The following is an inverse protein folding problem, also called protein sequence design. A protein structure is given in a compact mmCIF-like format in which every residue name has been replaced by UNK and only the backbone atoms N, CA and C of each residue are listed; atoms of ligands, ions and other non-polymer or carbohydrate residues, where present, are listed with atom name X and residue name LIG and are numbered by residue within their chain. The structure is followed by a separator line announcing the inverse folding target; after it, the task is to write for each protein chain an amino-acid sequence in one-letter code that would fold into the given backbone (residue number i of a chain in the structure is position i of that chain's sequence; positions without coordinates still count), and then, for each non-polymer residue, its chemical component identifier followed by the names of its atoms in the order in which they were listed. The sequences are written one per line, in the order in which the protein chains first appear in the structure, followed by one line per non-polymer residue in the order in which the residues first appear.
data_IF_981292064124
#
_entry.id   IF_981292064124
#
_cell.length_a   1.000
_cell.length_b   1.000
_cell.length_c   1.000
_cell.angle_alpha   90.00
_cell.angle_beta   90.00
_cell.angle_gamma   90.00
#
_symmetry.space_group_name_H-M   'P 1'
#
loop_
_entity.id
_entity.type
_entity.pdbx_description
1 polymer ?
#
# COMPACT_ATOMS: atom_id res chain seq x y z
N UNK A 1 -20.99 22.55 52.07
CA UNK A 1 -21.84 22.76 50.93
C UNK A 1 -20.39 22.47 49.33
N UNK A 2 -20.42 21.11 48.60
CA UNK A 2 -19.87 20.77 47.61
C UNK A 2 -20.46 21.23 46.00
N UNK A 3 -19.43 21.83 45.51
CA UNK A 3 -19.44 22.31 44.37
C UNK A 3 -18.02 22.17 43.36
N UNK A 4 -17.56 21.07 43.09
CA UNK A 4 -17.14 21.19 42.01
C UNK A 4 -17.54 20.66 40.85
N UNK A 5 -17.17 21.62 40.05
CA UNK A 5 -17.42 21.37 38.53
C UNK A 5 -16.74 20.22 38.03
N UNK A 6 -17.30 19.17 37.67
CA UNK A 6 -16.71 17.77 37.51
C UNK A 6 -16.85 18.28 35.29
N UNK A 7 -16.00 18.66 35.00
CA UNK A 7 -16.00 18.68 33.60
C UNK A 7 -16.03 17.53 33.19
N UNK A 8 -16.80 17.28 32.30
CA UNK A 8 -16.41 15.61 30.82
C UNK A 8 -15.51 15.62 30.40
N UNK A 9 -15.23 14.47 30.49
CA UNK A 9 -13.63 13.98 29.85
C UNK A 9 -13.33 14.21 28.31
N UNK A 10 -12.85 14.96 27.87
CA UNK A 10 -11.56 14.88 26.75
C UNK A 10 -10.68 13.40 26.84
N UNK A 11 -11.82 12.42 26.29
CA UNK A 11 -10.66 11.33 25.83
C UNK A 11 -9.41 11.59 25.24
N UNK A 12 -8.28 12.01 25.87
CA UNK A 12 -6.72 12.05 25.64
C UNK A 12 -6.52 10.26 24.87
N UNK A 13 -6.54 10.83 23.21
CA UNK A 13 -6.14 9.90 22.78
C UNK A 13 -4.34 9.74 23.09
N UNK A 14 -3.97 8.03 23.54
CA UNK A 14 -2.64 7.95 23.57
C UNK A 14 -1.72 8.38 22.64
N UNK A 15 -1.01 9.35 22.86
CA UNK A 15 0.20 10.15 22.23
C UNK A 15 0.89 9.44 21.10
N UNK A 16 0.67 7.55 21.29
CA UNK A 16 1.09 7.00 19.98
C UNK A 16 0.05 6.57 18.77
N UNK A 17 -1.20 7.08 19.00
CA UNK A 17 -2.11 6.59 18.17
C UNK A 17 -2.47 8.12 17.01
N UNK A 18 -2.16 9.56 17.76
CA UNK A 18 -2.17 10.75 17.08
C UNK A 18 -0.61 11.00 16.59
N UNK A 19 0.40 10.34 16.63
CA UNK A 19 1.42 9.96 15.86
C UNK A 19 1.37 9.73 14.76
N UNK A 20 0.71 8.25 15.02
CA UNK A 20 0.61 7.09 13.24
C UNK A 20 -0.83 8.06 13.10
N UNK A 21 -1.29 8.64 13.18
CA UNK A 21 -2.55 9.44 12.14
C UNK A 21 -2.18 10.35 11.70
N UNK A 22 -1.18 11.06 12.72
CA UNK A 22 -0.56 12.18 11.12
C UNK A 22 0.66 11.80 10.39
N UNK A 23 1.59 10.70 10.90
CA UNK A 23 2.64 9.88 9.85
C UNK A 23 1.44 9.41 8.70
N UNK A 24 0.71 8.34 9.04
CA UNK A 24 -0.57 8.24 8.40
C UNK A 24 -0.76 9.81 7.06
N UNK A 25 -1.31 10.60 7.78
CA UNK A 25 -1.41 11.47 7.05
C UNK A 25 -0.82 12.46 5.95
N UNK A 26 0.54 12.38 6.99
CA UNK A 26 1.62 12.73 5.63
C UNK A 26 2.24 12.08 4.70
N UNK A 27 1.52 10.39 4.71
CA UNK A 27 1.88 9.69 3.75
C UNK A 27 1.18 9.81 3.01
N UNK A 28 -0.30 10.30 3.25
CA UNK A 28 -1.29 10.25 2.35
C UNK A 28 -1.18 11.19 1.57
N UNK A 29 -0.98 12.46 1.89
CA UNK A 29 -0.31 13.84 0.90
C UNK A 29 0.52 13.52 0.27
N UNK A 30 1.69 13.28 0.91
CA UNK A 30 2.92 13.15 -0.16
C UNK A 30 2.35 11.99 -1.36
N UNK A 31 1.42 10.82 -1.34
CA UNK A 31 1.06 10.09 -2.10
C UNK A 31 0.41 10.86 -3.50
N UNK A 32 -1.00 11.08 -2.54
CA UNK A 32 -1.27 12.21 -3.68
C UNK A 32 -1.04 13.50 -4.68
N UNK A 33 0.14 14.30 -3.99
CA UNK A 33 0.76 14.95 -4.70
C UNK A 33 1.93 14.40 -5.63
N UNK A 34 2.27 13.41 -5.10
CA UNK A 34 3.03 12.03 -5.97
C UNK A 34 2.56 11.98 -7.32
N UNK A 35 1.02 11.08 -7.03
CA UNK A 35 0.14 10.78 -8.21
C UNK A 35 0.12 11.92 -9.00
N UNK A 36 -0.37 13.13 -8.47
CA UNK A 36 -1.22 14.24 -9.57
C UNK A 36 0.45 14.33 -10.25
N UNK A 37 1.35 14.81 -9.83
CA UNK A 37 2.47 14.86 -10.66
C UNK A 37 2.53 13.90 -11.31
N UNK A 38 3.11 12.60 -11.36
CA UNK A 38 3.08 11.72 -12.20
C UNK A 38 2.28 11.56 -13.70
N UNK A 39 0.77 11.90 -12.93
CA UNK A 39 -0.14 11.99 -14.01
C UNK A 39 -0.21 13.38 -14.68
N UNK A 40 0.04 14.17 -14.90
CA UNK A 40 0.28 14.82 -15.06
C UNK A 40 1.25 15.11 -16.44
N UNK A 41 2.97 14.85 -15.67
CA UNK A 41 3.80 14.09 -16.58
C UNK A 41 3.66 13.18 -17.83
N UNK A 42 2.59 12.41 -17.41
CA UNK A 42 2.15 11.46 -18.60
C UNK A 42 1.47 12.00 -19.50
N UNK A 43 0.40 13.06 -19.52
CA UNK A 43 -0.30 13.80 -20.28
C UNK A 43 0.64 14.54 -21.46
N UNK A 44 1.59 15.63 -20.14
CA UNK A 44 2.00 16.46 -21.00
C UNK A 44 3.96 16.29 -21.80
N UNK A 45 4.29 15.28 -20.83
CA UNK A 45 5.69 15.23 -21.25
C UNK A 45 6.20 13.83 -20.98
N UNK A 46 5.67 12.71 -22.26
CA UNK A 46 5.93 11.28 -22.22
C UNK A 46 7.47 11.27 -21.51
N UNK A 47 8.32 11.77 -22.08
CA UNK A 47 9.84 11.37 -21.57
C UNK A 47 10.16 11.60 -20.12
N UNK A 48 9.64 12.59 -20.15
CA UNK A 48 9.70 13.19 -18.24
C UNK A 48 8.93 12.00 -17.66
N UNK A 49 8.13 11.84 -17.86
CA UNK A 49 7.23 10.84 -17.07
C UNK A 49 8.39 9.24 -17.07
N UNK A 50 8.32 8.74 -18.39
CA UNK A 50 9.47 7.73 -18.12
C UNK A 50 10.64 7.44 -17.51
N UNK A 51 11.48 8.97 -17.11
CA UNK A 51 12.33 8.59 -16.93
C UNK A 51 12.01 8.65 -14.91
N UNK A 52 10.42 9.72 -14.56
CA UNK A 52 10.64 9.56 -13.38
C UNK A 52 10.24 8.23 -12.73
N UNK A 53 9.49 8.09 -13.73
CA UNK A 53 8.96 6.13 -13.46
C UNK A 53 10.07 5.35 -13.18
N UNK A 54 10.79 5.40 -14.02
CA UNK A 54 12.29 4.56 -13.53
C UNK A 54 13.00 5.00 -12.14
N UNK A 55 13.03 6.40 -11.74
CA UNK A 55 13.58 6.29 -11.21
C UNK A 55 12.92 6.14 -9.45
N UNK A 56 12.10 6.20 -9.70
CA UNK A 56 10.72 5.62 -8.50
C UNK A 56 10.93 4.09 -8.13
N UNK A 57 10.89 3.89 -9.31
CA UNK A 57 10.79 2.27 -8.89
C UNK A 57 12.05 1.62 -8.40
N UNK A 58 13.23 2.46 -9.04
CA UNK A 58 14.77 2.07 -8.95
C UNK A 58 15.22 2.44 -7.23
N UNK A 59 14.25 3.56 -7.10
CA UNK A 59 14.53 3.83 -5.16
C UNK A 59 13.77 3.34 -4.67
N UNK A 60 12.35 2.60 -5.35
CA UNK A 60 11.73 1.44 -4.44
C UNK A 60 12.50 0.06 -4.37
N UNK A 61 12.81 -0.49 -5.25
CA UNK A 61 14.08 -1.21 -5.32
C UNK A 61 14.89 -1.39 -4.65
N UNK A 62 15.69 -0.27 -4.30
CA UNK A 62 17.12 -0.47 -3.43
C UNK A 62 16.28 0.04 -2.16
N UNK A 63 15.00 0.01 -1.55
CA UNK A 63 14.44 0.18 -0.47
C UNK A 63 14.36 -1.16 0.24
N UNK A 64 14.78 -2.45 -0.13
CA UNK A 64 14.13 -3.28 -0.23
C UNK A 64 15.40 -4.25 0.53
N UNK A 65 15.14 -4.70 1.27
CA UNK A 65 17.01 -4.92 2.07
C UNK A 65 17.07 -6.39 1.49
N UNK A 66 15.96 -7.48 1.48
CA UNK A 66 16.13 -8.47 0.85
C UNK A 66 16.51 -8.20 -0.60
N UNK A 67 17.47 -9.14 -0.99
CA UNK A 67 18.68 -8.78 -2.44
C UNK A 67 17.51 -10.11 -3.18
N UNK A 68 17.18 -11.11 -2.86
CA UNK A 68 16.79 -12.14 -3.74
C UNK A 68 14.93 -11.71 -3.92
N UNK A 69 14.07 -10.80 -2.55
CA UNK A 69 13.18 -9.80 -3.52
C UNK A 69 13.16 -9.20 -3.96
N UNK A 70 14.32 -8.49 -4.11
CA UNK A 70 14.67 -7.14 -5.24
C UNK A 70 14.56 -7.99 -6.28
N UNK A 71 15.84 -8.82 -6.47
CA UNK A 71 16.39 -9.39 -8.06
C UNK A 71 14.71 -9.64 -8.15
N UNK A 72 13.50 -10.26 -7.64
CA UNK A 72 12.35 -10.99 -8.47
C UNK A 72 11.52 -9.90 -8.51
N UNK A 73 11.49 -8.33 -7.83
CA UNK A 73 10.64 -7.32 -8.34
C UNK A 73 11.48 -6.84 -9.17
N UNK A 74 12.61 -6.93 -9.64
CA UNK A 74 13.59 -6.15 -11.23
C UNK A 74 12.97 -7.09 -12.22
N UNK A 75 12.97 -8.43 -11.62
CA UNK A 75 12.52 -9.35 -13.18
C UNK A 75 10.89 -8.98 -13.57
N UNK A 76 10.20 -9.15 -12.40
CA UNK A 76 8.61 -8.17 -12.76
C UNK A 76 8.63 -7.51 -13.37
N UNK A 77 8.95 -6.05 -13.17
CA UNK A 77 8.91 -4.84 -13.51
C UNK A 77 9.70 -4.88 -15.10
N UNK A 78 10.64 -5.43 -15.20
CA UNK A 78 11.12 -6.08 -16.72
C UNK A 78 10.36 -6.73 -17.34
N UNK A 79 9.77 -8.29 -17.09
CA UNK A 79 8.56 -8.67 -17.99
C UNK A 79 7.40 -8.19 -18.25
N UNK A 80 7.18 -6.99 -17.33
CA UNK A 80 6.06 -6.03 -17.78
C UNK A 80 6.55 -5.10 -18.84
N UNK A 81 7.44 -4.47 -18.92
CA UNK A 81 7.68 -3.38 -19.69
C UNK A 81 7.92 -3.93 -20.89
N UNK A 82 8.10 -5.42 -21.25
CA UNK A 82 8.62 -6.02 -22.48
C UNK A 82 7.20 -6.39 -22.72
N UNK A 83 6.32 -7.20 -22.17
CA UNK A 83 5.20 -6.86 -21.99
C UNK A 83 4.39 -6.34 -22.64
N UNK A 84 4.54 -4.80 -22.50
CA UNK A 84 3.94 -3.09 -22.52
C UNK A 84 4.20 -3.18 -24.14
N UNK A 85 5.61 -2.81 -23.90
CA UNK A 85 6.45 -2.92 -25.74
C UNK A 85 5.90 -3.38 -26.80
N UNK A 86 6.08 -4.34 -26.59
CA UNK A 86 4.68 -5.57 -27.61
C UNK A 86 3.05 -5.55 -27.65
N UNK A 87 2.62 -4.83 -27.12
CA UNK A 87 1.29 -4.67 -27.12
C UNK A 87 0.77 -4.20 -28.39
N UNK A 88 1.49 -3.06 -28.76
CA UNK A 88 1.08 -2.20 -30.22
C UNK A 88 0.45 -0.93 -29.84
N UNK A 89 -1.01 -0.85 -29.52
CA UNK A 89 -1.47 0.27 -29.49
C UNK A 89 -1.76 0.32 -28.51
N UNK A 90 -2.14 1.87 -27.89
CA UNK A 90 -2.49 2.43 -26.73
C UNK A 90 -4.15 1.02 -26.03
N UNK A 91 -4.73 1.03 -26.53
CA UNK A 91 -5.91 0.03 -26.50
C UNK A 91 -5.34 -0.88 -25.91
N UNK A 92 -4.40 -2.15 -26.22
CA UNK A 92 -3.86 -3.14 -25.95
C UNK A 92 -3.04 -3.25 -24.93
N UNK A 93 -2.73 -2.08 -24.67
CA UNK A 93 -1.31 -2.03 -23.45
C UNK A 93 -2.57 -1.91 -22.26
N UNK A 94 -3.85 -1.09 -22.67
CA UNK A 94 -4.63 -1.00 -21.78
C UNK A 94 -5.54 -2.69 -21.24
N UNK A 95 -5.84 -2.93 -22.13
CA UNK A 95 -6.29 -4.09 -21.79
C UNK A 95 -5.49 -4.69 -20.94
N UNK A 96 -3.80 -5.05 -21.73
CA UNK A 96 -3.12 -5.70 -21.44
C UNK A 96 -3.10 -5.70 -19.54
N UNK A 97 -3.13 -4.44 -19.58
CA UNK A 97 -2.38 -3.90 -17.87
C UNK A 97 -3.67 -4.01 -17.15
N UNK A 98 -5.15 -4.23 -17.57
CA UNK A 98 -6.26 -4.57 -16.70
C UNK A 98 -6.35 -6.16 -16.38
N UNK A 99 -6.18 -7.17 -17.35
CA UNK A 99 -5.74 -8.50 -17.68
C UNK A 99 -4.80 -8.71 -16.66
N UNK A 100 -3.49 -8.52 -16.44
CA UNK A 100 -2.43 -8.47 -15.92
C UNK A 100 -2.71 -8.42 -13.97
N UNK A 101 -3.48 -7.19 -14.16
CA UNK A 101 -3.91 -6.46 -12.78
C UNK A 101 -5.10 -7.46 -11.74
N UNK A 102 -5.91 -8.22 -12.89
CA UNK A 102 -6.82 -8.40 -12.24
C UNK A 102 -6.57 -10.19 -12.05
N UNK A 103 -5.97 -11.18 -13.36
CA UNK A 103 -5.13 -11.95 -13.24
C UNK A 103 -4.67 -12.09 -11.91
N UNK A 104 -3.63 -11.47 -11.53
CA UNK A 104 -2.74 -11.19 -10.03
C UNK A 104 -3.64 -11.02 -8.97
N UNK A 105 -4.99 -10.09 -9.02
CA UNK A 105 -5.65 -9.95 -8.20
C UNK A 105 -6.28 -11.25 -7.58
N UNK A 106 -7.10 -11.94 -8.55
CA UNK A 106 -7.70 -13.38 -8.24
C UNK A 106 -6.68 -14.10 -7.98
N UNK A 107 -5.81 -14.42 -8.31
CA UNK A 107 -4.40 -15.73 -7.77
C UNK A 107 -3.35 -15.49 -6.96
N UNK A 108 -3.28 -14.34 -6.36
CA UNK A 108 -2.35 -14.13 -5.59
C UNK A 108 -3.09 -13.20 -4.21
N UNK A 109 -3.33 -11.96 -4.77
CA UNK A 109 -3.75 -11.05 -3.74
C UNK A 109 -4.99 -11.49 -3.08
N UNK A 110 -6.42 -11.68 -3.67
CA UNK A 110 -7.27 -11.88 -2.92
C UNK A 110 -7.20 -13.12 -1.82
N UNK A 111 -6.67 -14.20 -2.43
CA UNK A 111 -6.04 -15.26 -1.41
C UNK A 111 -5.27 -15.43 -0.18
N UNK A 112 -3.88 -14.37 -0.71
CA UNK A 112 -3.14 -13.80 0.77
C UNK A 112 -3.87 -13.10 1.71
N UNK A 113 -4.88 -12.05 0.93
CA UNK A 113 -5.26 -10.91 2.34
C UNK A 113 -6.72 -11.74 3.10
N UNK A 114 -7.43 -12.66 2.48
CA UNK A 114 -8.10 -13.88 3.21
C UNK A 114 -7.58 -14.18 4.44
N UNK A 115 -6.28 -14.73 3.55
CA UNK A 115 -5.20 -16.08 4.91
C UNK A 115 -5.17 -14.90 5.70
N UNK A 116 -4.37 -13.94 5.58
CA UNK A 116 -4.15 -12.98 6.55
C UNK A 116 -5.18 -12.62 7.44
N UNK A 117 -6.32 -12.26 7.07
CA UNK A 117 -7.04 -11.78 7.74
C UNK A 117 -7.95 -13.30 8.57
N UNK A 118 -7.85 -14.59 8.27
CA UNK A 118 -7.90 -15.34 9.06
C UNK A 118 -7.27 -15.55 9.96
N UNK A 119 -5.99 -15.50 9.54
CA UNK A 119 -4.89 -15.63 11.07
C UNK A 119 -4.87 -14.46 12.06
N UNK A 120 -5.70 -13.22 11.26
CA UNK A 120 -5.60 -12.34 12.62
C UNK A 120 -7.29 -12.38 13.35
N UNK A 121 -8.36 -13.19 12.55
CA UNK A 121 -9.17 -13.40 13.59
C UNK A 121 -8.82 -14.27 14.49
N UNK A 122 -8.02 -15.66 14.03
CA UNK A 122 -7.82 -16.55 14.85
C UNK A 122 -6.44 -16.12 16.19
N UNK A 123 -5.94 -14.91 15.66
CA UNK A 123 -5.02 -14.63 17.21
C UNK A 123 -6.20 -13.52 18.20
N UNK A 124 -7.17 -13.01 17.61
CA UNK A 124 -7.97 -12.06 18.29
C UNK A 124 -8.67 -13.19 19.14
N UNK A 125 -8.80 -14.43 18.34
CA UNK A 125 -10.37 -15.13 19.43
C UNK A 125 -8.95 -16.03 20.64
N UNK A 126 -7.58 -16.06 20.20
CA UNK A 126 -7.10 -16.89 21.30
C UNK A 126 -6.56 -15.75 22.65
N UNK A 127 -6.78 -14.42 21.86
CA UNK A 127 -6.12 -13.45 23.98
C UNK A 127 -7.38 -13.56 23.74
N UNK A 128 -9.04 -13.19 23.80
CA UNK A 128 -10.46 -13.38 24.43
C UNK A 128 -10.61 -14.55 24.80
N UNK A 129 -9.97 -16.16 25.30
CA UNK A 129 -10.31 -17.10 25.84
C UNK A 129 -9.55 -17.47 27.11
N UNK A 130 -8.12 -16.51 27.13
CA UNK A 130 -7.41 -16.80 28.15
C UNK A 130 -7.38 -15.88 29.77
N UNK A 131 -8.72 -15.40 29.61
CA UNK A 131 -9.20 -14.19 30.87
C UNK A 131 -10.19 -14.77 32.25
N UNK A 132 -10.62 -15.81 31.21
CA UNK A 132 -12.20 -16.66 31.91
C UNK A 132 -11.55 -17.73 32.32
N UNK A 133 -10.31 -17.79 32.28
CA UNK A 133 -9.94 -19.55 33.28
C UNK A 133 -9.20 -19.54 34.34
N UNK A 134 -9.41 -18.11 35.44
CA UNK A 134 -9.23 -17.89 36.67
C UNK A 134 -10.20 -17.11 37.47
N UNK A 135 -11.13 -17.53 37.88
CA UNK A 135 -12.39 -17.51 38.86
C UNK A 135 -11.93 -18.87 39.80
#
# INVERSE_FOLDING_TARGET
MKNVHRFPGTRRLPVSRLLWEEEKEQRREESEKRHARMAALFVEDRLAFERERKRLLDEFFSSVEDDDMRRRLRALQSSYDDKMKHAGSAHNRFVLAQTFFWDNFHKNWQPGIQKINSLLQNLVGKNGTSNDADS
#
